data_IF_386880993574
#
_entry.id   IF_386880993574
#
_cell.length_a   1.000
_cell.length_b   1.000
_cell.length_c   1.000
_cell.angle_alpha   90.00
_cell.angle_beta   90.00
_cell.angle_gamma   90.00
#
_symmetry.space_group_name_H-M   'P 1'
#
loop_
_entity.id
_entity.type
_entity.pdbx_description
1 polymer ?
#
# COMPACT_ATOMS: atom_id res chain seq x y z
N UNK A 1 29.82 12.08 7.20
CA UNK A 1 28.96 13.27 6.59
C UNK A 1 27.14 12.75 7.42
N UNK A 2 26.61 13.18 8.37
CA UNK A 2 25.43 12.52 9.33
C UNK A 2 24.21 13.06 8.74
N UNK A 3 23.22 12.69 8.63
CA UNK A 3 21.95 13.06 8.35
C UNK A 3 21.38 14.28 8.49
N UNK A 4 21.37 14.73 9.96
CA UNK A 4 21.62 15.45 10.83
C UNK A 4 22.47 17.10 10.17
N UNK A 5 23.73 16.63 10.09
CA UNK A 5 24.85 17.58 8.85
C UNK A 5 24.10 18.13 7.98
N UNK A 6 23.43 17.35 7.68
CA UNK A 6 23.13 17.51 5.92
C UNK A 6 22.13 18.10 5.63
N UNK A 7 20.75 17.44 6.55
CA UNK A 7 19.79 18.96 7.02
C UNK A 7 19.84 20.42 7.35
N UNK A 8 20.89 20.44 7.84
CA UNK A 8 21.60 21.27 8.36
C UNK A 8 22.20 22.19 7.45
N UNK A 9 23.16 21.80 6.80
CA UNK A 9 23.65 23.01 5.55
C UNK A 9 22.80 22.72 4.25
N UNK A 10 21.46 22.35 4.20
CA UNK A 10 20.15 22.41 3.25
C UNK A 10 19.73 23.36 4.01
N UNK A 11 19.52 23.30 4.68
CA UNK A 11 18.47 24.59 5.56
C UNK A 11 19.58 25.82 5.26
N UNK A 12 20.65 26.00 5.58
CA UNK A 12 21.51 27.30 5.38
C UNK A 12 21.77 27.46 3.93
N UNK A 13 21.22 26.52 2.87
CA UNK A 13 21.17 27.05 1.57
C UNK A 13 20.35 27.51 0.91
N UNK A 14 18.95 26.84 1.34
CA UNK A 14 17.46 26.77 1.06
C UNK A 14 17.44 28.17 1.78
N UNK A 15 17.65 28.64 2.90
CA UNK A 15 17.45 29.75 3.61
C UNK A 15 15.97 29.24 4.31
N UNK A 16 15.27 27.98 4.29
CA UNK A 16 14.25 27.94 5.19
C UNK A 16 14.40 26.11 6.07
N UNK A 17 13.53 25.92 6.89
CA UNK A 17 13.89 24.79 8.04
C UNK A 17 13.46 23.48 7.37
N UNK A 18 14.40 22.65 6.84
CA UNK A 18 14.39 21.46 6.63
C UNK A 18 14.03 20.14 7.95
N UNK A 19 12.63 19.51 7.24
CA UNK A 19 12.38 18.66 8.55
C UNK A 19 12.60 16.89 7.85
N UNK A 20 13.06 16.00 8.21
CA UNK A 20 12.77 14.22 7.86
C UNK A 20 11.86 14.10 8.36
N UNK A 21 10.26 14.51 7.40
CA UNK A 21 9.30 13.33 8.02
C UNK A 21 9.14 12.24 8.28
N UNK A 22 10.01 11.25 7.24
CA UNK A 22 9.91 9.98 7.53
C UNK A 22 11.18 9.50 7.02
N UNK A 23 11.03 8.18 7.06
CA UNK A 23 12.39 7.49 6.11
C UNK A 23 11.68 5.65 6.27
N UNK A 24 11.28 5.34 5.36
CA UNK A 24 11.10 3.78 5.37
C UNK A 24 12.27 3.11 4.61
N UNK A 25 12.36 2.00 4.67
CA UNK A 25 13.60 1.07 4.41
C UNK A 25 13.07 -0.37 4.11
N UNK A 26 13.40 -0.52 2.31
CA UNK A 26 12.86 -1.94 1.88
C UNK A 26 13.79 -2.94 1.41
N UNK A 27 14.16 -4.37 1.97
CA UNK A 27 15.08 -5.26 1.83
C UNK A 27 14.37 -6.68 0.67
N UNK A 28 14.68 -6.62 -0.07
CA UNK A 28 14.05 -8.27 -1.09
C UNK A 28 15.19 -8.56 -1.98
N UNK A 29 14.69 -9.47 -3.01
CA UNK A 29 15.66 -10.14 -4.09
C UNK A 29 15.64 -9.31 -5.00
N UNK A 30 14.50 -8.60 -5.59
CA UNK A 30 14.74 -7.19 -5.89
C UNK A 30 13.29 -6.20 -5.77
N UNK A 31 13.98 -4.77 -5.73
CA UNK A 31 13.06 -3.54 -5.18
C UNK A 31 13.18 -2.48 -6.61
N UNK A 32 11.86 -2.64 -6.97
CA UNK A 32 11.71 -1.29 -7.78
C UNK A 32 11.24 -0.20 -6.91
N UNK A 33 11.12 1.29 -7.55
CA UNK A 33 10.89 2.23 -7.23
C UNK A 33 9.92 3.06 -8.12
N UNK A 34 8.66 3.89 -7.24
CA UNK A 34 7.81 5.01 -8.75
C UNK A 34 7.80 5.67 -7.34
N UNK A 35 7.82 7.04 -7.83
CA UNK A 35 8.35 8.86 -7.81
C UNK A 35 7.27 9.08 -8.47
N UNK A 36 5.89 9.97 -7.71
CA UNK A 36 4.85 10.34 -8.55
C UNK A 36 5.24 11.77 -8.78
N UNK A 37 4.65 12.60 -9.89
CA UNK A 37 4.40 13.64 -10.40
C UNK A 37 4.97 14.41 -9.48
N UNK A 38 4.72 15.76 -9.87
CA UNK A 38 5.13 16.79 -8.28
C UNK A 38 6.16 16.25 -7.00
N UNK A 39 6.79 14.85 -7.27
CA UNK A 39 7.57 14.34 -6.27
C UNK A 39 6.98 14.27 -4.54
N UNK A 40 5.96 14.20 -4.62
CA UNK A 40 5.03 14.77 -3.21
C UNK A 40 4.87 13.18 -2.64
N UNK A 41 4.82 11.52 -3.51
CA UNK A 41 4.86 10.94 -3.13
C UNK A 41 5.28 9.17 -3.77
N UNK A 42 6.22 8.97 -3.20
CA UNK A 42 7.04 7.37 -3.19
C UNK A 42 7.03 6.35 -2.56
N UNK A 43 7.11 5.53 -3.97
CA UNK A 43 6.80 4.01 -3.05
C UNK A 43 8.19 3.22 -3.96
N UNK A 44 7.80 1.76 -3.05
CA UNK A 44 8.90 1.15 -3.01
C UNK A 44 8.10 -0.28 -2.96
N UNK A 45 8.84 -0.82 -4.31
CA UNK A 45 8.04 -2.80 -4.09
C UNK A 45 9.24 -3.85 -4.02
N UNK A 46 9.00 -4.77 -2.64
CA UNK A 46 9.94 -5.71 -2.71
C UNK A 46 9.48 -7.00 -3.99
N UNK A 47 10.20 -7.75 -4.87
CA UNK A 47 9.93 -8.72 -5.44
C UNK A 47 10.63 -9.95 -4.80
N UNK A 48 9.90 -10.89 -4.56
CA UNK A 48 10.88 -12.30 -4.13
C UNK A 48 11.82 -13.00 -5.09
N UNK A 49 11.92 -12.69 -6.29
CA UNK A 49 12.98 -12.78 -7.27
C UNK A 49 13.07 -11.23 -8.16
N UNK A 50 14.80 -11.70 -8.91
CA UNK A 50 14.85 -10.95 -9.82
C UNK A 50 15.08 -11.54 -11.46
N UNK A 51 14.42 -11.33 -12.19
CA UNK A 51 14.16 -11.54 -13.65
C UNK A 51 13.78 -10.40 -14.57
N UNK A 52 13.80 -11.10 -15.89
CA UNK A 52 14.23 -10.03 -16.96
C UNK A 52 13.23 -8.44 -16.55
N UNK A 53 11.96 -8.95 -16.60
CA UNK A 53 10.89 -7.81 -16.42
C UNK A 53 10.98 -7.12 -14.77
N UNK A 54 11.43 -7.36 -14.52
CA UNK A 54 11.62 -7.19 -12.64
C UNK A 54 11.57 -5.91 -12.30
N UNK A 55 12.17 -5.04 -13.62
CA UNK A 55 12.13 -2.99 -13.13
C UNK A 55 10.54 -3.15 -13.56
N UNK A 56 9.97 -3.53 -14.66
CA UNK A 56 8.99 -3.11 -14.83
C UNK A 56 7.31 -3.28 -14.36
N UNK A 57 7.87 -4.76 -14.00
CA UNK A 57 6.78 -5.28 -12.55
C UNK A 57 6.89 -4.84 -11.28
N UNK A 58 7.79 -4.22 -10.89
CA UNK A 58 7.84 -3.43 -9.37
C UNK A 58 7.24 -2.35 -9.60
N UNK A 59 8.21 -1.46 -11.02
CA UNK A 59 7.50 0.07 -11.40
C UNK A 59 6.26 0.17 -11.21
N UNK A 60 5.66 -0.60 -12.46
CA UNK A 60 3.44 -0.97 -11.95
C UNK A 60 3.17 -1.11 -10.73
N UNK A 61 4.11 -2.29 -10.06
CA UNK A 61 3.43 -2.24 -8.24
C UNK A 61 3.60 -1.09 -8.17
N UNK A 62 4.47 -0.33 -7.86
CA UNK A 62 5.03 0.95 -7.35
C UNK A 62 3.94 2.02 -7.76
N UNK A 63 3.26 1.97 -8.82
CA UNK A 63 2.53 3.24 -9.35
C UNK A 63 1.10 2.54 -8.58
N UNK A 64 0.79 0.93 -8.72
CA UNK A 64 -0.58 1.06 -7.72
C UNK A 64 -0.58 1.31 -6.28
N UNK A 65 0.73 0.93 -5.61
CA UNK A 65 1.28 1.59 -4.35
C UNK A 65 0.35 3.01 -4.02
N UNK A 66 1.23 3.97 -4.97
CA UNK A 66 1.26 5.26 -5.05
C UNK A 66 -0.56 5.68 -4.95
N UNK A 67 -1.33 4.94 -5.77
CA UNK A 67 -2.22 5.51 -6.83
C UNK A 67 -3.44 5.02 -5.53
N UNK A 68 -2.86 3.73 -4.72
CA UNK A 68 -4.65 3.03 -4.69
C UNK A 68 -3.92 2.92 -2.81
N UNK A 69 -2.89 3.42 -2.28
CA UNK A 69 -2.49 3.41 -0.77
C UNK A 69 -2.86 2.40 -0.09
N UNK A 70 -2.27 1.45 -0.31
CA UNK A 70 -3.07 0.13 0.18
C UNK A 70 -2.30 -0.13 1.84
N UNK A 71 -3.12 -0.21 3.17
CA UNK A 71 -2.96 -0.42 4.43
C UNK A 71 -2.02 -1.60 4.61
N UNK A 72 -2.22 -2.57 3.88
CA UNK A 72 -1.04 -4.05 3.93
C UNK A 72 -0.67 -4.34 2.76
N UNK A 73 0.09 -5.49 2.66
CA UNK A 73 0.51 -6.03 1.34
C UNK A 73 -0.98 -7.29 1.40
N UNK A 74 -1.45 -8.01 2.22
CA UNK A 74 -2.41 -8.89 2.24
C UNK A 74 -3.22 -8.48 3.84
N UNK A 75 -4.39 -9.75 4.18
CA UNK A 75 -4.92 -9.48 5.10
C UNK A 75 -4.26 -9.61 6.32
N UNK A 76 -3.47 -10.56 6.35
CA UNK A 76 -2.75 -11.00 7.63
C UNK A 76 -1.81 -9.85 8.14
N UNK A 77 -1.46 -8.82 7.34
CA UNK A 77 -0.59 -7.69 7.72
C UNK A 77 -1.52 -6.29 8.39
N UNK A 78 -3.21 -6.55 8.09
CA UNK A 78 -3.76 -5.85 8.78
C UNK A 78 -4.12 -5.77 10.21
N UNK A 79 -4.08 -5.07 10.99
CA UNK A 79 -3.94 -5.29 12.83
C UNK A 79 -4.90 -5.43 12.95
N UNK A 80 -5.41 -6.23 14.11
CA UNK A 80 -6.53 -6.38 14.64
C UNK A 80 -7.37 -5.11 15.23
N UNK A 81 -6.86 -4.19 15.41
CA UNK A 81 -7.25 -2.84 16.01
C UNK A 81 -8.35 -2.33 14.78
N UNK A 82 -7.41 -2.28 13.33
CA UNK A 82 -8.47 -1.57 12.52
C UNK A 82 -9.31 -2.62 11.66
N UNK A 83 -9.42 -3.80 12.29
CA UNK A 83 -10.06 -4.89 11.73
C UNK A 83 -11.38 -4.76 12.62
N UNK A 84 -11.27 -4.75 14.06
CA UNK A 84 -12.37 -4.32 14.84
C UNK A 84 -13.05 -3.07 14.48
N UNK A 85 -12.16 -1.62 14.51
CA UNK A 85 -12.80 -0.22 14.29
C UNK A 85 -13.64 -0.86 12.94
N UNK A 86 -13.45 -1.31 11.74
CA UNK A 86 -14.04 -1.60 10.77
C UNK A 86 -15.18 -1.97 10.70
N UNK A 87 -15.08 -3.29 11.42
CA UNK A 87 -16.14 -4.01 12.12
C UNK A 87 -17.71 -3.22 12.60
N UNK A 88 -16.77 -2.28 14.07
CA UNK A 88 -17.99 -1.07 14.62
C UNK A 88 -18.31 -0.81 13.28
N UNK A 89 -17.84 0.17 13.00
CA UNK A 89 -18.16 1.51 11.33
C UNK A 89 -19.34 0.24 10.71
N UNK A 90 -18.86 -1.07 9.98
CA UNK A 90 -20.21 -1.03 9.03
C UNK A 90 -21.25 -1.44 10.02
N UNK A 91 -21.20 -2.05 11.49
CA UNK A 91 -22.48 -2.67 12.65
C UNK A 91 -22.75 -1.09 12.49
N UNK A 92 -22.67 -0.14 12.48
CA UNK A 92 -23.29 1.25 13.02
C UNK A 92 -23.73 1.59 11.58
N UNK A 93 -23.52 1.86 10.61
CA UNK A 93 -24.06 1.85 9.45
C UNK A 93 -25.18 1.19 9.21
N UNK A 94 -25.16 -0.29 9.33
CA UNK A 94 -26.20 -0.84 9.73
C UNK A 94 -27.14 -0.81 9.98
N UNK A 95 -27.13 -0.29 11.21
CA UNK A 95 -28.02 -0.44 12.36
C UNK A 95 -28.56 1.26 11.85
N UNK A 96 -28.06 2.23 11.13
CA UNK A 96 -28.83 3.44 10.61
C UNK A 96 -29.82 3.03 9.25
N UNK A 97 -29.01 2.13 8.39
CA UNK A 97 -30.11 1.33 7.73
C UNK A 97 -31.51 0.53 7.97
N UNK A 98 -31.20 0.68 9.42
CA UNK A 98 -32.59 -0.22 10.04
C UNK A 98 -32.23 -1.87 10.09
N UNK A 99 -31.17 -2.23 9.75
CA UNK A 99 -30.72 -3.71 9.90
C UNK A 99 -31.06 -4.48 11.39
N UNK A 100 -31.67 -5.62 11.87
CA UNK A 100 -31.84 -6.10 12.43
C UNK A 100 -30.86 -6.55 13.25
N UNK A 101 -30.32 -6.15 14.99
CA UNK A 101 -29.31 -6.61 14.99
C UNK A 101 -28.95 -8.05 15.08
N UNK A 102 -29.29 -8.85 15.20
CA UNK A 102 -29.18 -10.15 14.51
C UNK A 102 -28.55 -10.85 13.74
N UNK A 103 -28.52 -9.78 12.43
CA UNK A 103 -27.91 -9.66 11.67
C UNK A 103 -26.82 -8.84 11.29
N UNK A 104 -26.54 -8.26 11.97
CA UNK A 104 -25.31 -7.28 11.76
C UNK A 104 -23.95 -7.57 11.87
N UNK A 105 -23.70 -8.71 12.76
CA UNK A 105 -22.38 -9.65 12.55
C UNK A 105 -22.14 -10.17 10.82
N UNK A 106 -23.43 -11.02 10.60
CA UNK A 106 -23.08 -12.00 9.11
C UNK A 106 -22.74 -10.83 8.19
N UNK A 107 -23.70 -9.35 8.75
CA UNK A 107 -23.42 -8.71 7.48
C UNK A 107 -21.91 -8.26 7.38
N UNK A 108 -21.44 -7.30 8.39
CA UNK A 108 -20.36 -6.74 8.70
C UNK A 108 -19.16 -7.99 8.13
N UNK A 109 -19.27 -9.19 8.38
CA UNK A 109 -18.20 -10.20 8.03
C UNK A 109 -17.85 -10.18 6.60
N UNK A 110 -19.19 -9.95 5.96
CA UNK A 110 -19.15 -9.86 4.17
C UNK A 110 -18.75 -8.35 3.91
N UNK A 111 -18.86 -7.55 4.29
CA UNK A 111 -18.32 -5.90 4.49
C UNK A 111 -16.92 -6.29 4.65
N UNK A 112 -16.16 -6.58 5.45
CA UNK A 112 -14.60 -6.90 5.62
C UNK A 112 -14.25 -7.63 4.40
N UNK A 113 -14.80 -8.59 3.93
CA UNK A 113 -14.21 -8.75 2.10
C UNK A 113 -14.00 -7.94 1.45
N UNK A 114 -14.92 -7.07 1.15
CA UNK A 114 -14.66 -6.12 0.34
C UNK A 114 -13.39 -5.15 0.95
N UNK A 115 -13.64 -4.89 2.39
CA UNK A 115 -12.44 -4.16 3.03
C UNK A 115 -10.73 -4.46 2.39
N UNK A 116 -10.86 -5.41 2.55
CA UNK A 116 -9.45 -6.21 2.71
C UNK A 116 -9.43 -6.28 0.88
N UNK A 117 -9.90 -6.48 -0.38
CA UNK A 117 -9.93 -6.51 -0.97
C UNK A 117 -9.54 -5.28 -1.86
N UNK A 118 -10.28 -4.25 -1.36
CA UNK A 118 -9.76 -2.80 -1.53
C UNK A 118 -8.71 -2.14 -1.20
N UNK A 119 -8.34 -2.88 0.35
CA UNK A 119 -7.35 -1.99 0.55
C UNK A 119 -6.65 -2.98 1.37
N UNK A 120 -5.78 -4.38 0.66
CA UNK A 120 -4.71 -5.09 1.04
C UNK A 120 -4.13 -5.30 -0.84
N UNK A 121 -2.76 -4.75 -1.11
CA UNK A 121 -2.17 -4.43 -2.51
C UNK A 121 -2.37 -5.46 -2.96
N UNK A 122 -2.01 -6.83 -2.66
CA UNK A 122 -1.97 -8.13 -3.60
C UNK A 122 -3.64 -8.46 -3.89
N UNK A 123 -4.78 -7.96 -2.99
CA UNK A 123 -5.89 -8.21 -3.80
C UNK A 123 -6.71 -6.57 -4.07
N UNK A 124 -6.34 -5.73 -4.25
CA UNK A 124 -7.07 -4.68 -5.12
C UNK A 124 -6.74 -5.42 -7.11
N UNK A 125 -7.63 -4.13 -7.69
CA UNK A 125 -7.80 -4.21 -8.33
C UNK A 125 -6.59 -3.65 -9.28
N UNK A 126 -6.19 -4.43 -10.22
CA UNK A 126 -5.30 -3.59 -11.03
C UNK A 126 -5.25 -2.18 -11.99
N UNK A 127 -4.51 -1.14 -11.34
CA UNK A 127 -4.73 -0.01 -11.91
C UNK A 127 -5.12 0.25 -13.56
N UNK A 128 -4.00 -0.70 -14.18
CA UNK A 128 -4.08 -0.40 -15.94
C UNK A 128 -4.62 -1.87 -16.71
N UNK A 129 -5.41 -2.45 -15.82
CA UNK A 129 -6.39 -3.62 -16.00
C UNK A 129 -7.08 -4.18 -14.84
N UNK A 130 -8.22 -3.79 -14.72
CA UNK A 130 -9.66 -3.73 -13.41
C UNK A 130 -10.47 -5.17 -13.93
N UNK A 131 -9.68 -5.50 -14.45
CA UNK A 131 -10.15 -7.61 -14.95
C UNK A 131 -9.31 -8.13 -14.50
N UNK A 132 -8.06 -8.22 -13.80
CA UNK A 132 -7.16 -9.01 -12.80
C UNK A 132 -6.90 -8.07 -11.57
N UNK A 133 -6.56 -9.22 -11.15
CA UNK A 133 -5.69 -8.52 -9.29
C UNK A 133 -4.23 -7.67 -9.97
N UNK A 134 -3.68 -7.35 -8.71
CA UNK A 134 -2.20 -7.07 -8.33
C UNK A 134 -1.63 -8.09 -8.11
N UNK A 135 -2.07 -9.67 -8.02
CA UNK A 135 -1.66 -10.77 -7.56
C UNK A 135 -1.34 -11.35 -9.13
N UNK A 136 -3.40 -10.98 -10.18
CA UNK A 136 -3.17 -12.24 -11.39
C UNK A 136 -1.94 -11.15 -12.27
N UNK A 137 -2.51 -9.85 -12.21
CA UNK A 137 -0.82 -9.23 -13.04
C UNK A 137 0.75 -9.73 -12.99
N UNK A 138 1.20 -9.92 -11.73
CA UNK A 138 2.30 -10.26 -11.53
C UNK A 138 2.57 -12.09 -11.86
N UNK A 139 1.50 -12.65 -11.68
CA UNK A 139 1.63 -13.98 -11.97
C UNK A 139 1.57 -14.25 -13.17
N UNK A 140 1.36 -13.13 -13.83
CA UNK A 140 1.07 -13.63 -15.32
C UNK A 140 2.52 -12.91 -16.28
N UNK A 141 3.36 -12.28 -15.34
CA UNK A 141 4.44 -11.60 -15.72
C UNK A 141 5.45 -12.43 -15.33
N UNK A 142 5.39 -13.32 -14.24
CA UNK A 142 6.43 -14.38 -14.12
C UNK A 142 5.61 -15.21 -12.98
N UNK A 143 5.09 -16.31 -13.32
CA UNK A 143 5.15 -17.17 -12.54
C UNK A 143 5.46 -17.54 -11.14
N UNK A 144 4.85 -18.19 -10.13
CA UNK A 144 5.32 -17.37 -8.40
C UNK A 144 6.11 -16.70 -8.17
N UNK A 145 5.72 -15.44 -8.95
CA UNK A 145 6.46 -14.19 -8.21
C UNK A 145 5.54 -13.66 -7.31
N UNK A 146 6.04 -13.53 -6.08
CA UNK A 146 5.81 -13.02 -5.34
C UNK A 146 6.02 -10.94 -4.89
N UNK A 147 5.17 -10.47 -3.92
CA UNK A 147 5.38 -9.12 -3.47
C UNK A 147 5.81 -9.35 -2.03
N UNK A 148 7.06 -9.16 -1.33
CA UNK A 148 7.51 -9.67 -0.20
C UNK A 148 7.31 -8.33 0.73
N UNK A 149 7.06 -7.48 0.34
CA UNK A 149 6.68 -6.46 1.01
C UNK A 149 6.81 -5.19 0.10
N UNK A 150 5.86 -3.75 0.86
CA UNK A 150 5.97 -2.57 -0.18
C UNK A 150 6.29 -1.39 0.99
N UNK A 151 6.52 -0.20 0.59
CA UNK A 151 6.36 1.14 1.05
C UNK A 151 6.28 2.56 0.30
N UNK A 152 5.62 3.24 0.97
CA UNK A 152 4.82 4.41 0.40
C UNK A 152 5.32 5.31 2.23
N UNK A 153 5.45 6.49 1.23
CA UNK A 153 5.56 7.90 1.29
C UNK A 153 4.97 8.95 0.58
N UNK A 154 4.37 10.05 1.45
CA UNK A 154 3.66 11.21 1.17
C UNK A 154 4.10 12.47 1.93
N UNK A 155 4.11 13.47 1.21
CA UNK A 155 4.40 14.81 1.56
C UNK A 155 3.05 15.26 1.84
N UNK A 156 2.39 16.12 2.83
CA UNK A 156 1.14 16.29 3.71
C UNK A 156 0.34 16.01 2.54
#
# INVERSE_FOLDING_TARGET
MKVSEKLLEQTGIIGEKIELGAFKYLSAAFVGSYIHAGNKIASLTGLSENFDKATEVSKNVSMQIAAMNPIALNEDGVSKEVIEKEIEIAKDQLRQEGKPEEMLENIAKGKMKKFFKENTLINQQYIKDSKQTVTDYINSEQQGLDITGFARVSLG
#
